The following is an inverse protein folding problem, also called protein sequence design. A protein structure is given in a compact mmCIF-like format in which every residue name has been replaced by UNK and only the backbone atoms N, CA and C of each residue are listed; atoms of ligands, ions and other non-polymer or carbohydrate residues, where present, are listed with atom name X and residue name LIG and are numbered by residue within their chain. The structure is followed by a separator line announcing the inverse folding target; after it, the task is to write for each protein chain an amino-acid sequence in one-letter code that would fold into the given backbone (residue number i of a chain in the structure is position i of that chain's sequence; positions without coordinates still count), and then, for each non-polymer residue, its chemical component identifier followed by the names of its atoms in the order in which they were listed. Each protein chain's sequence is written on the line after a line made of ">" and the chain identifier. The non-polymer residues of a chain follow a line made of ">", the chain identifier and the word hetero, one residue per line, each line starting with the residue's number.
data_IF_013797002372
#
_entry.id   IF_013797002372
#
_cell.length_a   1.000
_cell.length_b   1.000
_cell.length_c   1.000
_cell.angle_alpha   90.00
_cell.angle_beta   90.00
_cell.angle_gamma   90.00
#
_symmetry.space_group_name_H-M   'P 1'
#
loop_
_entity.id
_entity.type
_entity.pdbx_description
1 polymer ?
#
# COMPACT_ATOMS: atom_id res chain seq x y z
N UNK A 1 51.33 32.31 -26.08
CA UNK A 1 50.58 33.44 -26.75
C UNK A 1 49.45 33.03 -27.49
N UNK A 2 48.48 33.41 -26.94
CA UNK A 2 47.27 34.69 -26.97
C UNK A 2 46.47 34.54 -28.30
N UNK A 3 45.24 33.80 -28.29
CA UNK A 3 44.11 34.57 -28.62
C UNK A 3 42.88 34.57 -28.04
N UNK A 4 42.69 35.27 -27.79
CA UNK A 4 40.94 35.42 -27.19
C UNK A 4 39.83 35.97 -28.43
N UNK A 5 38.85 34.70 -27.68
CA UNK A 5 37.14 35.78 -28.42
C UNK A 5 36.18 35.02 -27.53
N UNK A 6 36.08 34.91 -26.11
CA UNK A 6 34.73 35.74 -25.73
C UNK A 6 33.07 35.61 -26.62
N UNK A 7 32.58 35.64 -25.13
CA UNK A 7 31.16 35.55 -25.03
C UNK A 7 29.57 34.58 -25.67
N UNK A 8 29.38 33.57 -24.92
CA UNK A 8 27.93 34.04 -23.76
C UNK A 8 27.62 32.29 -23.56
N UNK A 9 27.51 31.74 -22.54
CA UNK A 9 26.23 32.70 -21.30
C UNK A 9 25.54 31.76 -21.00
N UNK A 10 25.28 30.83 -20.46
CA UNK A 10 24.67 30.69 -19.07
C UNK A 10 24.69 29.23 -18.24
N UNK A 11 25.56 29.55 -17.22
CA UNK A 11 25.75 28.93 -15.90
C UNK A 11 24.27 28.51 -15.36
N UNK A 12 23.70 27.41 -15.17
CA UNK A 12 23.35 26.94 -13.94
C UNK A 12 23.91 25.51 -13.44
N UNK A 13 24.80 25.42 -12.18
CA UNK A 13 24.79 23.97 -11.66
C UNK A 13 24.18 24.06 -10.39
N UNK A 14 22.96 23.08 -9.68
CA UNK A 14 22.88 22.43 -8.67
C UNK A 14 23.12 23.12 -7.81
N UNK A 15 22.31 23.60 -7.24
CA UNK A 15 22.11 23.17 -5.44
C UNK A 15 21.00 22.82 -4.98
N UNK A 16 20.56 21.72 -4.15
CA UNK A 16 19.34 21.44 -3.09
C UNK A 16 18.82 22.47 -2.49
N UNK A 17 17.86 21.94 -1.96
CA UNK A 17 16.51 22.32 -0.74
C UNK A 17 16.25 23.49 -1.25
N UNK A 18 14.64 23.69 -1.65
CA UNK A 18 13.70 24.91 -1.49
C UNK A 18 12.42 24.42 -1.92
N UNK A 19 11.71 24.15 -1.05
CA UNK A 19 10.09 23.66 -1.34
C UNK A 19 10.00 23.30 0.33
N UNK A 20 10.53 24.00 1.37
CA UNK A 20 10.02 24.35 2.63
C UNK A 20 8.74 25.21 2.46
N UNK A 21 7.66 25.53 2.35
CA UNK A 21 6.59 26.75 2.26
C UNK A 21 7.50 27.74 3.54
N UNK A 22 8.12 28.23 3.29
CA UNK A 22 8.81 29.57 4.69
C UNK A 22 7.41 30.63 4.59
N UNK A 23 6.29 29.97 5.16
CA UNK A 23 5.76 30.36 5.82
C UNK A 23 5.81 31.05 6.76
N UNK A 24 6.34 31.79 7.32
CA UNK A 24 6.35 32.93 8.67
C UNK A 24 6.06 33.94 8.60
N UNK A 25 5.22 34.70 10.06
CA UNK A 25 5.44 35.89 10.11
C UNK A 25 6.52 36.52 10.92
N UNK A 26 7.60 37.37 10.00
CA UNK A 26 9.02 37.69 10.34
C UNK A 26 8.69 39.21 10.97
N UNK A 27 8.67 39.76 9.34
CA UNK A 27 8.59 41.40 9.53
C UNK A 27 7.28 42.20 9.88
N UNK A 28 6.19 41.33 9.99
CA UNK A 28 4.76 41.74 10.38
C UNK A 28 4.59 41.23 12.03
N UNK A 29 5.70 40.58 12.82
CA UNK A 29 5.94 40.51 13.96
C UNK A 29 6.24 41.47 14.51
N UNK A 30 7.61 42.11 14.06
CA UNK A 30 8.95 43.11 14.55
C UNK A 30 8.80 44.66 13.99
N UNK A 31 7.54 44.49 12.83
CA UNK A 31 7.50 46.04 12.54
C UNK A 31 8.53 46.63 11.37
N UNK A 32 8.79 47.20 10.14
CA UNK A 32 9.51 47.65 9.14
C UNK A 32 10.38 48.83 9.74
N UNK A 33 11.41 48.30 9.87
CA UNK A 33 12.51 49.32 9.90
C UNK A 33 13.04 50.56 8.94
N UNK A 34 12.61 52.33 9.04
CA UNK A 34 12.92 53.04 7.82
C UNK A 34 14.96 52.92 7.65
N UNK A 35 15.27 53.02 6.91
CA UNK A 35 16.94 53.26 6.61
C UNK A 35 16.99 52.01 6.31
N UNK A 36 18.55 51.64 6.32
CA UNK A 36 19.67 50.59 6.88
C UNK A 36 19.96 50.29 8.52
N UNK A 37 19.28 49.38 9.14
CA UNK A 37 19.74 49.21 10.66
C UNK A 37 20.13 47.72 10.58
N UNK A 38 21.08 47.31 11.01
CA UNK A 38 21.79 45.84 11.44
C UNK A 38 21.19 45.63 12.86
N UNK A 39 20.66 45.79 13.20
CA UNK A 39 19.48 45.42 14.43
C UNK A 39 18.42 45.37 14.08
N UNK A 40 17.76 45.55 13.00
CA UNK A 40 16.38 45.51 12.27
C UNK A 40 16.31 43.81 12.00
N UNK A 41 16.48 43.19 12.51
CA UNK A 41 16.58 41.59 12.20
C UNK A 41 15.78 40.35 12.95
N UNK A 42 15.37 39.73 12.76
CA UNK A 42 14.67 38.18 12.99
C UNK A 42 15.31 37.03 12.47
N UNK A 43 15.85 36.20 13.56
CA UNK A 43 16.24 34.88 13.56
C UNK A 43 15.11 33.79 12.43
N UNK A 44 15.87 33.55 11.54
CA UNK A 44 15.46 32.47 10.44
C UNK A 44 16.33 31.57 10.16
N UNK A 45 15.87 30.18 10.41
CA UNK A 45 16.62 29.11 10.56
C UNK A 45 18.08 29.23 11.61
N UNK A 46 19.16 29.12 11.38
CA UNK A 46 20.08 29.32 11.66
C UNK A 46 20.64 30.64 11.07
N UNK A 47 20.18 31.59 10.87
CA UNK A 47 20.75 32.57 9.96
C UNK A 47 19.68 33.92 10.80
N UNK A 48 20.16 35.44 9.96
CA UNK A 48 19.29 36.49 10.89
C UNK A 48 18.56 37.18 8.85
N UNK A 49 17.60 37.01 9.22
CA UNK A 49 16.86 38.34 7.99
C UNK A 49 16.29 39.23 8.85
N UNK A 50 16.49 40.18 7.58
CA UNK A 50 16.20 41.49 8.04
C UNK A 50 14.87 42.33 7.51
N UNK A 51 14.39 43.42 8.23
CA UNK A 51 13.20 43.97 8.14
C UNK A 51 13.44 45.49 7.62
N UNK A 52 14.60 45.48 7.57
CA UNK A 52 14.80 47.02 7.49
C UNK A 52 14.51 47.34 5.69
N UNK A 53 14.44 48.87 5.18
CA UNK A 53 14.61 49.43 3.59
C UNK A 53 15.73 49.02 2.67
N UNK A 54 16.62 48.54 3.31
CA UNK A 54 17.85 48.52 2.61
C UNK A 54 17.26 46.67 1.52
N UNK A 55 16.04 46.03 2.00
CA UNK A 55 15.91 45.05 1.73
C UNK A 55 15.08 45.40 0.15
N UNK A 56 14.42 46.46 -0.18
CA UNK A 56 13.96 47.44 -1.41
C UNK A 56 15.45 47.67 -2.40
N UNK A 57 15.93 47.26 -2.11
CA UNK A 57 17.73 47.26 -2.98
C UNK A 57 18.38 46.16 -3.57
N UNK A 58 18.40 45.43 -2.33
CA UNK A 58 18.99 43.61 -2.30
C UNK A 58 18.31 43.15 -1.72
N UNK A 59 17.87 41.68 -2.41
CA UNK A 59 16.90 40.80 -2.06
C UNK A 59 17.63 39.01 -1.15
N UNK A 60 19.27 39.00 -1.01
CA UNK A 60 19.79 37.86 0.04
C UNK A 60 19.48 37.76 1.07
N UNK A 61 19.27 38.65 2.12
CA UNK A 61 19.04 38.91 3.25
C UNK A 61 17.67 38.93 3.99
N UNK A 62 16.96 39.57 3.16
CA UNK A 62 15.74 39.78 3.95
C UNK A 62 14.42 38.45 4.04
N UNK A 63 13.74 39.10 5.39
CA UNK A 63 12.62 37.72 5.35
C UNK A 63 12.05 37.38 4.69
N UNK A 64 11.12 36.65 4.91
CA UNK A 64 10.34 35.78 3.28
C UNK A 64 9.05 36.44 3.25
N UNK A 65 8.82 37.37 4.36
CA UNK A 65 7.63 37.96 4.08
C UNK A 65 7.50 39.50 4.13
N UNK A 66 8.70 39.83 3.83
CA UNK A 66 9.00 41.48 3.42
C UNK A 66 8.61 42.34 2.50
N UNK A 67 8.76 41.68 1.30
CA UNK A 67 7.77 41.95 -0.13
C UNK A 67 6.19 41.55 -0.52
N UNK A 68 5.85 40.64 0.52
CA UNK A 68 4.53 39.77 0.55
C UNK A 68 3.42 40.88 0.63
N UNK A 69 3.49 41.86 1.39
CA UNK A 69 2.72 42.90 1.44
C UNK A 69 2.66 44.26 2.33
N UNK A 70 3.50 43.65 3.42
CA UNK A 70 3.61 44.31 4.64
C UNK A 70 4.78 45.55 4.96
N UNK A 71 5.41 45.67 3.92
CA UNK A 71 7.31 46.58 4.73
C UNK A 71 6.88 47.83 3.12
N UNK A 72 6.20 47.71 1.97
CA UNK A 72 6.55 47.92 0.81
C UNK A 72 5.17 49.16 1.01
N UNK A 73 4.26 49.59 1.54
CA UNK A 73 3.25 50.65 1.55
C UNK A 73 3.34 51.81 3.02
N UNK A 74 3.63 53.02 3.12
CA UNK A 74 2.85 53.70 4.16
C UNK A 74 2.24 54.87 3.22
N UNK A 75 1.34 55.39 4.01
CA UNK A 75 1.25 55.87 5.51
C UNK A 75 0.20 55.22 6.90
N UNK A 76 0.59 55.59 7.62
CA UNK A 76 -0.14 55.19 8.88
C UNK A 76 -1.75 55.13 9.07
N UNK A 77 -2.40 54.37 10.28
CA UNK A 77 -3.98 54.32 10.55
C UNK A 77 -4.41 55.03 11.48
N UNK A 78 -5.74 55.73 11.11
CA UNK A 78 -6.66 56.61 11.95
C UNK A 78 -6.99 55.30 13.39
N UNK A 79 -6.64 56.00 14.19
CA UNK A 79 -6.96 55.93 15.67
C UNK A 79 -8.16 54.79 16.07
N UNK A 80 -8.26 53.82 16.99
CA UNK A 80 -9.00 53.07 17.29
C UNK A 80 -10.06 53.11 17.55
N UNK A 81 -11.19 53.81 17.07
CA UNK A 81 -12.76 53.88 17.18
C UNK A 81 -13.21 52.12 18.01
N UNK A 82 -13.60 52.44 19.64
CA UNK A 82 -13.88 51.03 20.09
C UNK A 82 -15.39 50.60 19.45
N UNK A 83 -14.98 49.80 18.65
CA UNK A 83 -16.03 48.75 18.24
C UNK A 83 -16.10 47.35 19.18
N UNK A 84 -17.08 47.31 20.76
CA UNK A 84 -16.90 46.37 21.05
C UNK A 84 -17.34 45.03 20.09
N UNK A 85 -16.13 44.50 19.94
CA UNK A 85 -15.89 43.46 18.81
C UNK A 85 -16.47 42.25 20.44
N UNK A 86 -17.85 41.38 20.72
CA UNK A 86 -18.07 40.62 21.00
C UNK A 86 -16.91 39.35 20.93
N UNK A 87 -16.36 38.94 21.93
CA UNK A 87 -15.30 37.69 22.05
C UNK A 87 -15.90 36.67 20.86
N UNK A 88 -14.72 36.46 20.32
CA UNK A 88 -14.99 35.43 18.76
C UNK A 88 -15.16 34.22 20.21
N UNK A 89 -16.28 33.39 19.79
CA UNK A 89 -16.91 32.24 20.53
C UNK A 89 -15.61 31.26 21.58
N UNK A 90 -15.59 31.09 22.44
CA UNK A 90 -14.58 30.37 22.57
C UNK A 90 -14.82 28.81 22.79
N UNK A 91 -14.57 28.32 21.23
CA UNK A 91 -14.94 27.23 20.13
C UNK A 91 -13.76 27.02 19.12
N UNK A 92 -13.76 25.66 19.32
CA UNK A 92 -12.52 25.28 18.24
C UNK A 92 -13.58 25.08 16.92
N UNK A 93 -13.18 25.05 15.81
CA UNK A 93 -14.38 24.94 14.37
C UNK A 93 -13.74 23.86 13.56
N UNK A 94 -14.02 22.60 13.68
CA UNK A 94 -14.27 21.67 12.53
C UNK A 94 -15.03 20.98 11.64
N UNK A 95 -14.57 21.10 10.18
CA UNK A 95 -15.95 20.73 9.20
C UNK A 95 -17.11 21.52 9.07
N UNK A 96 -17.40 22.72 9.61
CA UNK A 96 -18.32 23.54 10.02
C UNK A 96 -19.12 23.23 10.86
N UNK A 97 -18.25 22.82 12.10
CA UNK A 97 -19.29 22.24 13.49
C UNK A 97 -18.25 22.96 14.67
N UNK A 98 -18.70 23.23 15.78
CA UNK A 98 -18.22 24.21 16.75
C UNK A 98 -18.10 23.07 17.75
N UNK A 99 -16.83 23.45 18.56
CA UNK A 99 -16.70 22.40 19.44
C UNK A 99 -16.11 23.02 20.54
N UNK A 100 -16.68 22.87 22.16
CA UNK A 100 -16.39 23.59 22.81
C UNK A 100 -15.14 22.80 23.79
N UNK A 101 -14.07 23.70 24.89
CA UNK A 101 -12.95 22.92 25.54
C UNK A 101 -13.20 21.17 26.06
N UNK A 102 -12.57 20.91 25.87
CA UNK A 102 -12.52 19.43 26.16
C UNK A 102 -13.37 18.34 24.92
N UNK A 103 -14.04 18.95 24.21
CA UNK A 103 -14.96 17.95 23.27
C UNK A 103 -13.90 17.45 22.31
N UNK A 104 -14.32 16.46 21.75
CA UNK A 104 -13.31 15.58 20.96
C UNK A 104 -13.98 15.49 19.77
N UNK A 105 -13.60 15.10 18.51
CA UNK A 105 -13.46 15.09 16.81
C UNK A 105 -12.80 14.05 16.81
N UNK A 106 -13.15 13.02 15.71
CA UNK A 106 -12.21 12.19 15.00
C UNK A 106 -12.15 13.10 13.46
N UNK A 107 -10.63 13.22 13.42
CA UNK A 107 -10.36 13.40 11.78
C UNK A 107 -9.60 12.31 11.46
N UNK A 108 -10.02 11.79 10.39
CA UNK A 108 -9.79 10.25 10.00
C UNK A 108 -9.61 9.57 11.21
N UNK A 109 -8.08 8.99 10.99
CA UNK A 109 -7.63 8.08 12.38
C UNK A 109 -6.89 9.10 13.14
N UNK A 110 -7.45 10.14 13.47
CA UNK A 110 -6.74 11.32 14.72
C UNK A 110 -7.69 11.79 15.67
N UNK A 111 -7.56 11.36 16.69
CA UNK A 111 -8.41 11.85 17.65
C UNK A 111 -8.10 13.63 17.98
N UNK A 112 -8.92 14.28 17.83
CA UNK A 112 -8.68 16.04 18.41
C UNK A 112 -9.43 16.47 19.01
N UNK A 113 -8.77 16.98 19.99
CA UNK A 113 -9.17 17.62 21.08
C UNK A 113 -8.81 18.78 21.41
N UNK A 114 -10.29 19.47 21.41
CA UNK A 114 -10.09 21.41 21.43
C UNK A 114 -9.59 21.80 22.91
N UNK A 115 -8.45 22.46 23.16
CA UNK A 115 -7.73 22.24 23.59
C UNK A 115 -7.23 23.86 24.06
N UNK A 116 -7.03 24.52 25.41
CA UNK A 116 -6.41 26.19 25.11
C UNK A 116 -5.07 26.05 24.48
N UNK A 117 -4.90 27.25 23.22
CA UNK A 117 -3.86 27.47 23.16
C UNK A 117 -2.76 28.14 23.64
N UNK A 118 -1.33 27.49 24.11
CA UNK A 118 -0.86 28.02 25.27
C UNK A 118 0.35 28.93 24.65
N UNK A 119 0.30 29.64 23.48
CA UNK A 119 0.88 30.15 23.24
C UNK A 119 0.53 31.60 22.96
N UNK A 120 -1.07 31.70 22.50
CA UNK A 120 -1.46 32.55 21.91
C UNK A 120 -3.24 32.72 22.57
N UNK A 121 -3.43 32.38 23.60
CA UNK A 121 -4.92 31.85 24.21
C UNK A 121 -5.66 31.68 22.98
N UNK A 122 -6.98 31.31 23.77
CA UNK A 122 -8.17 30.84 22.87
C UNK A 122 -8.10 29.24 22.71
N UNK A 123 -8.98 28.82 22.22
CA UNK A 123 -9.00 27.47 21.76
C UNK A 123 -8.68 26.48 20.56
N UNK A 124 -7.62 25.72 20.04
CA UNK A 124 -7.46 25.30 19.35
C UNK A 124 -7.71 23.54 19.14
N UNK A 125 -8.02 23.16 17.87
CA UNK A 125 -7.57 21.53 18.15
C UNK A 125 -6.73 20.88 17.83
N UNK A 126 -6.30 20.32 18.76
CA UNK A 126 -4.95 19.11 18.77
C UNK A 126 -5.29 17.93 18.65
N UNK A 127 -4.95 17.44 17.56
CA UNK A 127 -4.73 16.15 16.90
C UNK A 127 -3.75 15.12 17.66
N UNK A 128 -3.91 13.91 17.70
CA UNK A 128 -2.95 13.09 17.52
C UNK A 128 -2.65 12.77 15.67
N UNK A 129 -1.28 12.39 15.46
CA UNK A 129 -0.38 12.68 14.45
C UNK A 129 0.00 11.41 13.77
N UNK A 130 -0.67 10.54 13.50
CA UNK A 130 -0.93 9.00 13.49
C UNK A 130 -0.71 8.88 12.04
N UNK A 131 -0.72 7.92 11.21
CA UNK A 131 -0.22 8.05 9.43
C UNK A 131 -1.60 7.07 9.40
N UNK A 132 -2.48 7.75 8.94
CA UNK A 132 -3.51 7.29 8.22
C UNK A 132 -3.64 6.01 7.19
N UNK A 133 -4.18 5.10 7.31
CA UNK A 133 -4.33 4.06 5.91
C UNK A 133 -4.39 4.43 4.76
N UNK A 134 -5.90 5.67 4.64
CA UNK A 134 -6.62 6.46 3.48
C UNK A 134 -6.10 7.90 4.44
N UNK A 135 -4.59 8.41 2.68
CA UNK A 135 -4.43 9.69 3.21
C UNK A 135 -5.24 10.64 2.07
N UNK A 136 -6.14 11.55 2.56
CA UNK A 136 -6.52 12.55 1.77
C UNK A 136 -5.93 13.28 0.26
N UNK A 137 -4.68 13.48 0.87
CA UNK A 137 -3.21 14.35 0.37
C UNK A 137 -2.63 13.41 -1.00
N UNK A 138 -2.57 12.27 -0.30
CA UNK A 138 -2.32 11.36 -1.57
C UNK A 138 -3.39 11.01 -2.64
N UNK A 139 -4.45 11.07 -2.48
CA UNK A 139 -5.55 10.66 -3.35
C UNK A 139 -5.06 12.12 -4.33
N UNK A 140 -5.47 13.42 -3.99
CA UNK A 140 -5.14 14.72 -4.75
C UNK A 140 -3.69 14.86 -5.35
N UNK A 141 -2.73 14.26 -4.77
CA UNK A 141 -1.37 13.89 -5.41
C UNK A 141 -1.47 12.77 -6.67
N UNK A 142 -1.92 11.90 -6.82
CA UNK A 142 -2.43 10.88 -7.62
C UNK A 142 -3.41 11.21 -8.33
N UNK A 143 -4.21 12.10 -8.58
CA UNK A 143 -5.50 13.22 -9.37
C UNK A 143 -4.75 14.18 -10.22
N UNK A 144 -3.60 14.80 -9.34
CA UNK A 144 -3.05 15.96 -10.18
C UNK A 144 -1.95 15.57 -10.63
N UNK A 145 -0.86 14.20 -10.76
CA UNK A 145 0.09 14.23 -11.82
C UNK A 145 -0.14 12.59 -12.74
N UNK A 146 -1.61 12.41 -12.62
CA UNK A 146 -2.04 11.29 -13.14
C UNK A 146 -1.20 10.29 -13.82
N UNK A 147 -0.78 9.20 -13.06
CA UNK A 147 0.61 8.37 -13.29
C UNK A 147 -0.17 7.41 -13.81
N UNK A 148 -1.64 7.09 -14.92
CA UNK A 148 -2.16 5.78 -15.15
C UNK A 148 -2.70 4.93 -14.57
N UNK A 149 -3.53 5.78 -12.85
CA UNK A 149 -4.12 4.67 -12.28
C UNK A 149 -4.51 5.76 -11.32
N UNK A 150 -5.50 5.40 -10.74
CA UNK A 150 -6.70 6.41 -9.78
C UNK A 150 -6.73 5.93 -8.16
N UNK A 151 -6.99 6.85 -7.78
CA UNK A 151 -7.06 6.69 -6.37
C UNK A 151 -8.67 6.92 -5.88
N UNK A 152 -8.54 6.34 -4.48
CA UNK A 152 -10.16 7.21 -3.95
C UNK A 152 -10.28 6.28 -2.22
N UNK A 153 -11.08 6.74 -1.80
CA UNK A 153 -11.34 6.58 -0.27
C UNK A 153 -12.29 4.89 -0.20
N UNK A 154 -11.64 4.41 0.97
CA UNK A 154 -12.70 2.94 1.33
C UNK A 154 -12.91 3.14 2.67
N UNK A 155 -14.24 3.25 3.07
CA UNK A 155 -15.16 2.45 4.16
C UNK A 155 -14.16 1.88 5.04
N UNK A 156 -14.19 0.72 4.99
CA UNK A 156 -13.20 -0.34 5.50
C UNK A 156 -11.74 0.11 5.77
N UNK A 157 -10.94 1.19 5.09
CA UNK A 157 -9.63 1.57 5.66
C UNK A 157 -9.84 3.28 6.40
N UNK A 158 -10.96 4.26 5.99
CA UNK A 158 -10.95 5.13 6.13
C UNK A 158 -11.20 5.25 8.09
N UNK A 159 -9.94 6.12 9.03
CA UNK A 159 -10.60 5.96 10.48
C UNK A 159 -9.54 4.91 10.78
N UNK A 160 -8.75 3.86 10.49
CA UNK A 160 -7.43 3.06 10.79
C UNK A 160 -6.52 3.79 10.34
N UNK A 161 -5.60 3.75 11.51
CA UNK A 161 -4.28 3.36 10.67
C UNK A 161 -3.59 2.84 10.42
N UNK A 162 -2.21 3.44 9.22
CA UNK A 162 -1.87 2.60 8.68
C UNK A 162 -1.19 1.61 9.02
N UNK A 163 -0.72 1.65 10.43
CA UNK A 163 -0.25 0.68 10.90
C UNK A 163 -1.11 -0.61 11.00
N UNK A 164 -1.95 -0.48 11.52
CA UNK A 164 -3.56 -1.16 11.79
C UNK A 164 -3.82 -1.97 10.53
N UNK A 165 -4.09 -0.88 9.66
CA UNK A 165 -4.52 -1.73 7.85
C UNK A 165 -3.11 -2.88 7.44
N UNK A 166 -2.14 -2.59 7.83
CA UNK A 166 -1.09 -3.02 7.18
C UNK A 166 -0.52 -4.54 7.98
N UNK A 167 -0.81 -4.54 9.41
CA UNK A 167 -1.11 -6.01 10.31
C UNK A 167 -2.03 -6.66 9.90
N UNK A 168 -3.66 -5.91 9.31
CA UNK A 168 -4.47 -6.95 9.10
C UNK A 168 -4.89 -6.86 7.48
N UNK A 169 -3.96 -6.47 6.51
CA UNK A 169 -3.98 -6.51 4.90
C UNK A 169 -2.54 -6.97 4.23
N UNK A 170 -1.10 -6.90 5.26
CA UNK A 170 -0.03 -7.97 4.59
C UNK A 170 0.39 -8.32 5.78
N UNK A 171 -0.13 -9.64 5.60
CA UNK A 171 0.29 -10.54 6.71
C UNK A 171 1.05 -11.93 6.29
N UNK A 172 1.72 -11.14 5.41
CA UNK A 172 2.95 -12.31 4.58
C UNK A 172 4.69 -12.37 5.39
N UNK A 173 5.22 -13.27 5.49
CA UNK A 173 6.51 -12.82 6.43
C UNK A 173 7.69 -13.15 5.21
N UNK A 174 8.60 -12.41 5.49
CA UNK A 174 10.18 -13.06 4.64
C UNK A 174 10.66 -14.36 4.80
N UNK A 175 10.31 -14.56 3.28
CA UNK A 175 10.62 -16.08 2.76
C UNK A 175 12.30 -16.19 3.78
N UNK A 176 12.72 -16.90 4.03
CA UNK A 176 13.90 -17.30 5.01
C UNK A 176 14.67 -17.27 3.25
N UNK A 177 15.99 -16.70 3.23
CA UNK A 177 17.13 -16.39 1.81
C UNK A 177 17.56 -18.12 1.58
N UNK A 178 17.39 -18.85 2.78
CA UNK A 178 17.06 -20.23 1.54
C UNK A 178 15.98 -20.90 0.84
N UNK A 179 15.29 -20.26 1.13
CA UNK A 179 14.09 -20.55 0.18
C UNK A 179 14.03 -19.77 -1.32
N UNK A 180 14.37 -18.22 -0.34
CA UNK A 180 14.73 -17.23 -1.88
C UNK A 180 15.41 -18.05 -3.27
N UNK A 181 16.47 -19.15 -2.54
CA UNK A 181 18.04 -19.34 -3.38
C UNK A 181 17.59 -20.64 -3.64
N UNK A 182 15.95 -20.83 -3.61
CA UNK A 182 16.20 -22.16 -4.40
C UNK A 182 15.89 -21.80 -6.00
N UNK A 183 16.49 -23.17 -6.92
CA UNK A 183 16.77 -23.20 -8.39
C UNK A 183 15.55 -22.82 -8.72
N UNK A 184 15.54 -22.03 -9.76
CA UNK A 184 14.71 -21.57 -11.01
C UNK A 184 14.59 -22.97 -11.75
N UNK A 185 13.23 -22.96 -11.96
CA UNK A 185 12.61 -24.35 -13.19
C UNK A 185 12.98 -23.69 -14.28
N UNK A 186 13.20 -24.63 -15.49
CA UNK A 186 13.94 -24.41 -16.64
C UNK A 186 12.67 -24.21 -17.33
N UNK A 187 12.10 -22.88 -18.47
CA UNK A 187 10.90 -22.79 -19.04
C UNK A 187 11.38 -22.54 -20.08
N UNK A 188 10.96 -23.36 -21.27
CA UNK A 188 11.45 -23.14 -22.33
C UNK A 188 10.85 -22.11 -23.24
N UNK A 189 11.69 -21.00 -23.83
CA UNK A 189 11.62 -19.88 -24.52
C UNK A 189 10.73 -20.26 -25.91
N UNK A 190 10.07 -20.87 -26.32
CA UNK A 190 9.24 -21.45 -27.52
C UNK A 190 8.11 -21.20 -28.01
N UNK A 191 7.27 -20.22 -26.79
CA UNK A 191 5.74 -19.96 -26.97
C UNK A 191 5.56 -18.84 -27.49
N UNK A 192 4.60 -18.99 -28.90
CA UNK A 192 3.87 -17.03 -29.21
C UNK A 192 2.93 -16.70 -27.91
N UNK A 193 3.77 -15.84 -27.16
CA UNK A 193 2.84 -14.86 -25.84
C UNK A 193 1.90 -13.89 -26.84
N UNK A 194 0.35 -14.46 -26.22
CA UNK A 194 -0.73 -13.64 -26.75
C UNK A 194 0.05 -11.93 -26.06
N UNK A 195 -0.62 -10.63 -26.82
CA UNK A 195 -0.52 -9.08 -25.99
C UNK A 195 -1.29 -9.41 -24.99
N UNK A 196 -2.86 -9.83 -24.71
CA UNK A 196 -3.55 -10.08 -23.17
C UNK A 196 -3.83 -11.49 -23.12
N UNK A 197 -3.67 -11.33 -21.83
CA UNK A 197 -4.23 -13.10 -21.57
C UNK A 197 -4.92 -13.00 -20.33
N UNK A 198 -6.02 -13.72 -19.95
CA UNK A 198 -6.85 -14.05 -19.32
C UNK A 198 -6.69 -15.22 -18.47
N UNK A 199 -6.51 -15.78 -17.77
CA UNK A 199 -6.41 -17.41 -17.21
C UNK A 199 -8.15 -17.87 -17.07
N UNK A 200 -9.01 -16.86 -16.78
CA UNK A 200 -10.59 -16.56 -16.82
C UNK A 200 -11.14 -16.95 -18.11
N UNK A 201 -10.75 -16.49 -19.12
CA UNK A 201 -10.85 -16.63 -20.21
C UNK A 201 -10.67 -18.17 -20.91
N UNK A 202 -9.77 -18.29 -20.49
CA UNK A 202 -9.09 -19.75 -20.78
C UNK A 202 -9.81 -21.22 -19.83
N UNK A 203 -9.80 -21.14 -18.48
CA UNK A 203 -10.45 -21.88 -17.56
C UNK A 203 -11.56 -21.44 -17.10
N UNK A 204 -12.51 -20.81 -17.42
CA UNK A 204 -13.79 -20.63 -16.65
C UNK A 204 -13.94 -20.13 -15.53
N UNK A 205 -14.86 -21.02 -15.06
CA UNK A 205 -15.41 -21.81 -13.60
C UNK A 205 -14.32 -22.28 -12.54
N UNK A 206 -13.53 -22.61 -13.45
CA UNK A 206 -12.36 -23.28 -12.69
C UNK A 206 -11.20 -22.51 -12.05
N UNK A 207 -11.51 -20.95 -12.22
CA UNK A 207 -10.61 -20.41 -11.67
C UNK A 207 -11.74 -19.35 -10.44
N UNK A 208 -11.05 -19.63 -9.08
CA UNK A 208 -11.75 -19.33 -8.14
C UNK A 208 -11.93 -17.78 -7.98
N UNK A 209 -12.89 -17.08 -7.73
CA UNK A 209 -13.20 -15.50 -7.73
C UNK A 209 -12.15 -14.94 -6.24
N UNK A 210 -12.91 -13.74 -6.23
CA UNK A 210 -11.62 -12.76 -4.95
C UNK A 210 -11.91 -13.28 -3.52
N UNK A 211 -10.49 -13.73 -2.86
CA UNK A 211 -11.12 -13.83 -1.25
C UNK A 211 -11.27 -12.95 -0.55
N UNK A 212 -11.87 -12.64 0.69
CA UNK A 212 -11.55 -11.32 1.68
C UNK A 212 -10.82 -12.50 2.83
N UNK A 213 -10.18 -11.80 3.10
CA UNK A 213 -9.37 -12.15 4.64
C UNK A 213 -9.42 -11.53 5.77
N UNK A 214 -10.66 -10.28 5.70
CA UNK A 214 -11.30 -9.60 6.91
C UNK A 214 -9.92 -9.07 7.20
N UNK A 215 -10.69 -8.62 9.06
CA UNK A 215 -9.41 -8.26 9.44
C UNK A 215 -8.30 -9.46 9.99
N UNK A 216 -7.02 -9.82 9.27
CA UNK A 216 -6.33 -11.11 9.70
C UNK A 216 -5.78 -11.07 8.66
N UNK A 217 -4.18 -11.12 9.16
CA UNK A 217 -3.10 -10.87 8.28
C UNK A 217 -2.69 -12.15 7.91
N UNK A 218 -3.50 -12.85 7.12
CA UNK A 218 -3.72 -14.35 6.33
C UNK A 218 -3.69 -14.39 4.91
N UNK A 219 -2.85 -12.92 4.27
CA UNK A 219 -2.56 -13.21 3.01
C UNK A 219 -1.58 -14.33 2.21
N UNK A 220 -0.72 -14.53 3.23
CA UNK A 220 0.21 -16.09 2.78
C UNK A 220 -0.96 -17.18 2.60
N UNK A 221 -2.06 -17.16 3.11
CA UNK A 221 -2.89 -18.37 3.55
C UNK A 221 -3.71 -18.20 2.37
N UNK A 222 -3.95 -16.93 2.20
CA UNK A 222 -5.64 -16.59 1.41
C UNK A 222 -4.77 -16.99 -0.25
N UNK A 223 -3.71 -16.13 -0.37
CA UNK A 223 -3.17 -16.38 -1.88
C UNK A 223 -2.83 -18.26 -1.59
N UNK A 224 -1.98 -18.74 -0.96
CA UNK A 224 -1.59 -20.14 -1.19
C UNK A 224 -2.90 -21.18 -1.58
N UNK A 225 -4.00 -20.53 -0.86
CA UNK A 225 -4.75 -21.33 -1.18
C UNK A 225 -5.73 -21.33 -2.21
N UNK A 226 -5.95 -19.85 -2.96
CA UNK A 226 -6.33 -19.56 -4.15
C UNK A 226 -5.53 -20.50 -4.72
N UNK A 227 -4.35 -20.03 -4.85
CA UNK A 227 -3.71 -21.02 -6.11
C UNK A 227 -3.74 -22.07 -6.09
N UNK A 228 -3.53 -22.85 -4.73
CA UNK A 228 -4.11 -24.13 -4.76
C UNK A 228 -5.21 -24.94 -5.42
N UNK A 229 -6.53 -24.28 -5.31
CA UNK A 229 -7.26 -24.40 -5.43
C UNK A 229 -7.62 -24.58 -6.95
N UNK A 230 -6.64 -23.18 -7.63
CA UNK A 230 -7.15 -23.23 -9.16
C UNK A 230 -6.55 -23.99 -9.84
N UNK A 231 -4.73 -24.44 -9.01
CA UNK A 231 -4.22 -25.23 -9.78
C UNK A 231 -4.73 -26.78 -9.67
N UNK A 232 -5.44 -27.21 -8.56
CA UNK A 232 -6.32 -28.35 -8.72
C UNK A 232 -7.13 -28.83 -9.43
N UNK A 233 -8.07 -27.50 -9.73
CA UNK A 233 -9.09 -27.51 -10.85
C UNK A 233 -8.78 -27.89 -12.23
N UNK A 234 -7.87 -26.99 -12.60
CA UNK A 234 -7.24 -26.87 -13.78
C UNK A 234 -6.56 -28.58 -14.24
N UNK A 235 -5.78 -29.10 -12.85
CA UNK A 235 -4.97 -30.20 -13.72
C UNK A 235 -5.80 -31.55 -13.49
N UNK A 236 -6.83 -31.36 -12.55
CA UNK A 236 -7.99 -32.67 -12.43
C UNK A 236 -9.18 -31.97 -13.95
N UNK A 237 -8.62 -31.32 -14.47
CA UNK A 237 -9.63 -31.14 -15.79
C UNK A 237 -11.13 -30.94 -15.20
N UNK A 238 -11.10 -30.23 -14.38
CA UNK A 238 -12.95 -29.61 -13.35
C UNK A 238 -13.37 -30.94 -12.72
N UNK A 239 -12.41 -31.76 -12.92
CA UNK A 239 -13.21 -33.08 -11.57
C UNK A 239 -13.53 -32.29 -10.19
N UNK A 240 -12.37 -31.68 -9.43
CA UNK A 240 -12.53 -31.35 -8.74
C UNK A 240 -12.23 -29.52 -8.47
N UNK A 241 -13.73 -28.76 -8.53
CA UNK A 241 -13.43 -27.45 -8.42
C UNK A 241 -13.91 -27.14 -7.37
N UNK A 242 -14.24 -27.69 -5.93
CA UNK A 242 -14.40 -26.88 -4.38
C UNK A 242 -12.87 -26.21 -4.15
N UNK A 243 -13.58 -25.22 -3.96
CA UNK A 243 -12.55 -24.05 -3.38
C UNK A 243 -11.87 -24.40 -1.38
N UNK A 244 -10.31 -24.57 -1.69
CA UNK A 244 -9.81 -25.32 -0.91
C UNK A 244 -10.00 -23.90 0.73
N UNK A 245 -10.09 -24.85 1.58
CA UNK A 245 -10.76 -23.88 3.04
C UNK A 245 -9.24 -23.46 3.55
N UNK A 246 -9.15 -21.77 3.38
CA UNK A 246 -8.15 -20.93 4.33
C UNK A 246 -8.20 -21.16 5.59
N UNK A 247 -9.27 -21.32 6.81
CA UNK A 247 -9.19 -20.88 7.73
C UNK A 247 -8.63 -22.70 8.46
N UNK A 248 -9.02 -23.40 7.96
CA UNK A 248 -8.18 -24.76 8.35
C UNK A 248 -6.93 -24.71 8.10
N UNK A 249 -6.44 -24.18 7.15
CA UNK A 249 -4.91 -23.96 7.16
C UNK A 249 -3.89 -22.64 8.11
N UNK A 250 -5.08 -21.89 8.20
CA UNK A 250 -4.76 -20.88 9.50
C UNK A 250 -5.01 -21.65 10.93
N UNK A 251 -5.45 -22.42 11.13
CA UNK A 251 -5.67 -23.05 12.26
C UNK A 251 -5.00 -24.15 12.69
N UNK A 252 -5.16 -25.18 11.27
CA UNK A 252 -3.89 -26.21 11.81
C UNK A 252 -2.15 -26.67 11.22
N UNK A 253 -1.79 -24.94 10.89
CA UNK A 253 -0.58 -24.74 10.00
C UNK A 253 -0.28 -23.83 11.36
N UNK A 254 0.19 -24.30 12.65
CA UNK A 254 0.68 -24.12 13.48
C UNK A 254 2.47 -24.20 13.85
N UNK A 255 2.69 -24.31 13.10
CA UNK A 255 4.08 -24.56 13.14
C UNK A 255 4.52 -23.69 12.45
N UNK A 256 5.14 -22.39 13.23
CA UNK A 256 6.19 -21.22 12.88
C UNK A 256 5.34 -20.52 12.36
N UNK A 257 4.00 -20.43 12.21
CA UNK A 257 3.06 -19.72 11.90
C UNK A 257 2.89 -18.72 12.81
N UNK A 258 2.10 -17.50 12.86
CA UNK A 258 1.43 -16.85 13.77
C UNK A 258 -0.14 -16.50 13.30
N UNK A 259 -0.37 -16.98 12.31
CA UNK A 259 -2.32 -17.56 11.65
C UNK A 259 -2.69 -15.07 11.48
N UNK A 260 -3.29 -15.20 12.29
CA UNK A 260 -3.74 -13.85 11.28
C UNK A 260 -2.65 -12.18 12.02
N UNK A 261 -1.64 -12.99 12.52
CA UNK A 261 -0.50 -12.16 12.68
C UNK A 261 0.82 -12.50 12.15
N UNK A 262 0.50 -13.29 10.68
CA UNK A 262 1.14 -13.74 9.42
C UNK A 262 2.09 -14.87 9.47
N UNK A 263 2.28 -15.03 8.38
CA UNK A 263 3.05 -16.39 8.01
C UNK A 263 3.84 -16.38 6.83
N UNK A 264 4.67 -17.57 7.04
CA UNK A 264 5.47 -18.17 5.50
C UNK A 264 4.79 -18.75 4.84
N UNK A 265 4.43 -19.02 3.45
CA UNK A 265 4.06 -19.27 2.05
C UNK A 265 5.00 -20.70 2.44
N UNK A 266 6.02 -20.66 2.25
CA UNK A 266 6.63 -22.20 2.36
C UNK A 266 6.69 -23.23 2.96
N UNK A 267 5.75 -22.70 4.84
CA UNK A 267 5.53 -23.86 5.24
C UNK A 267 4.14 -23.97 5.27
N UNK A 268 3.89 -22.77 4.19
CA UNK A 268 2.18 -23.33 4.15
C UNK A 268 1.75 -24.15 2.97
N UNK A 269 2.62 -24.48 1.87
CA UNK A 269 2.83 -25.20 0.62
C UNK A 269 3.22 -26.48 1.26
N UNK A 270 4.47 -26.63 2.24
CA UNK A 270 5.02 -28.01 3.03
C UNK A 270 3.68 -28.87 4.33
N UNK A 271 2.71 -27.98 4.50
CA UNK A 271 1.66 -28.35 4.89
C UNK A 271 0.79 -29.16 3.88
N UNK A 272 0.41 -28.40 2.83
CA UNK A 272 -0.69 -28.50 1.53
C UNK A 272 -0.01 -30.31 1.03
N UNK A 273 1.26 -30.18 0.68
CA UNK A 273 1.83 -31.43 0.38
C UNK A 273 1.91 -31.94 1.46
N UNK A 274 1.91 -32.26 2.78
CA UNK A 274 2.23 -32.94 4.00
C UNK A 274 0.60 -33.55 4.52
N UNK A 275 0.10 -32.47 4.17
CA UNK A 275 -1.50 -33.02 5.27
C UNK A 275 -1.86 -32.76 4.44
N UNK A 276 -2.87 -31.78 3.21
CA UNK A 276 -3.54 -31.14 2.48
C UNK A 276 -4.58 -30.11 3.61
N UNK A 277 -5.51 -29.77 3.07
CA UNK A 277 -6.16 -28.61 3.26
C UNK A 277 -8.01 -29.23 3.01
N UNK A 278 -9.48 -29.31 3.62
CA UNK A 278 -10.85 -29.34 3.23
C UNK A 278 -11.00 -28.20 2.42
N UNK A 279 -12.23 -28.44 2.01
CA UNK A 279 -12.85 -27.14 1.28
C UNK A 279 -13.42 -26.58 2.07
N UNK A 280 -13.41 -25.36 1.59
CA UNK A 280 -14.41 -23.84 2.20
C UNK A 280 -15.72 -24.22 2.65
N UNK A 281 -16.50 -25.26 2.17
CA UNK A 281 -17.78 -25.85 2.29
C UNK A 281 -17.60 -26.45 3.84
N UNK A 282 -16.70 -27.39 3.97
CA UNK A 282 -16.31 -27.65 4.72
C UNK A 282 -15.70 -26.84 6.86
N UNK A 283 -14.85 -26.06 5.80
CA UNK A 283 -14.65 -25.28 7.11
C UNK A 283 -14.11 -23.99 6.42
N UNK A 284 -15.50 -23.10 7.05
CA UNK A 284 -15.72 -21.49 6.12
C UNK A 284 -15.16 -21.03 7.13
N UNK A 285 -14.17 -19.75 6.40
CA UNK A 285 -13.50 -18.80 7.23
C UNK A 285 -14.25 -17.97 8.48
N UNK A 286 -14.22 -17.67 9.14
CA UNK A 286 -14.43 -17.22 10.20
C UNK A 286 -13.49 -16.10 10.85
N UNK A 287 -11.93 -16.58 10.77
CA UNK A 287 -11.30 -15.36 11.08
C UNK A 287 -10.82 -14.36 9.82
N UNK A 288 -10.90 -12.83 10.43
CA UNK A 288 -10.84 -12.05 10.29
C UNK A 288 -12.49 -11.07 10.45
N UNK A 289 -13.04 -11.66 10.75
CA UNK A 289 -14.62 -11.50 11.45
C UNK A 289 -14.22 -11.81 13.29
N UNK A 290 -13.46 -12.75 13.39
CA UNK A 290 -13.54 -12.70 14.58
C UNK A 290 -11.82 -12.75 14.75
N UNK A 291 -11.03 -12.42 15.71
CA UNK A 291 -9.35 -12.62 15.89
C UNK A 291 -9.13 -14.01 15.79
N UNK A 292 -10.25 -15.05 16.31
CA UNK A 292 -9.85 -16.19 17.03
C UNK A 292 -9.61 -17.17 15.80
N UNK A 293 -8.30 -17.85 15.23
CA UNK A 293 -7.99 -18.52 14.22
C UNK A 293 -8.04 -19.77 14.74
N UNK A 294 -8.24 -20.09 16.07
CA UNK A 294 -7.75 -21.77 16.66
C UNK A 294 -8.83 -22.41 16.36
N UNK A 295 -8.52 -23.41 16.62
CA UNK A 295 -9.60 -24.58 16.71
C UNK A 295 -8.79 -25.75 17.59
N UNK A 296 -9.54 -27.08 18.22
CA UNK A 296 -8.85 -28.13 18.96
C UNK A 296 -7.93 -28.55 18.19
N UNK A 297 -6.76 -28.42 19.18
CA UNK A 297 -5.43 -29.12 18.21
C UNK A 297 -5.44 -30.62 17.99
N UNK A 298 -6.24 -31.63 18.84
CA UNK A 298 -6.82 -32.80 18.68
C UNK A 298 -7.12 -33.03 17.04
N UNK A 299 -8.08 -31.82 17.05
CA UNK A 299 -8.53 -31.74 15.69
C UNK A 299 -7.55 -31.89 14.27
N UNK A 300 -6.52 -30.83 14.43
CA UNK A 300 -5.56 -30.97 13.79
C UNK A 300 -4.57 -31.97 13.62
N UNK A 301 -4.45 -32.98 14.97
CA UNK A 301 -3.75 -34.44 15.38
C UNK A 301 -4.02 -35.14 14.71
N UNK A 302 -5.22 -35.33 13.93
CA UNK A 302 -5.73 -36.21 12.87
C UNK A 302 -5.14 -36.72 11.62
N UNK A 303 -4.03 -36.78 12.03
CA UNK A 303 -3.38 -38.17 10.98
C UNK A 303 -2.82 -38.22 9.83
N UNK A 304 -2.54 -39.18 9.50
CA UNK A 304 -2.28 -39.40 7.71
C UNK A 304 -3.65 -39.57 7.24
N UNK A 305 -4.89 -39.25 7.68
CA UNK A 305 -5.99 -39.65 7.66
C UNK A 305 -6.59 -38.53 5.96
N UNK A 306 -7.03 -39.27 4.94
CA UNK A 306 -7.26 -39.06 3.83
C UNK A 306 -8.92 -37.99 3.97
N UNK A 307 -9.55 -38.32 4.88
CA UNK A 307 -10.70 -37.23 5.27
C UNK A 307 -10.87 -36.57 6.88
N UNK A 308 -11.52 -35.82 7.01
CA UNK A 308 -11.68 -34.60 8.16
C UNK A 308 -12.74 -34.20 8.34
N UNK A 309 -13.20 -34.64 9.62
CA UNK A 309 -14.73 -34.32 10.06
C UNK A 309 -14.91 -32.33 10.05
N UNK A 310 -16.14 -31.75 9.26
CA UNK A 310 -15.80 -30.48 9.10
C UNK A 310 -16.82 -30.43 10.39
N UNK A 311 -16.44 -28.97 10.94
CA UNK A 311 -16.83 -28.61 12.64
C UNK A 311 -18.16 -28.14 12.62
N UNK A 312 -18.79 -27.76 11.87
CA UNK A 312 -20.27 -27.35 11.73
C UNK A 312 -21.15 -28.23 11.54
N UNK A 313 -21.05 -28.99 10.32
CA UNK A 313 -22.03 -30.26 10.05
C UNK A 313 -21.88 -31.30 10.07
N UNK A 314 -20.52 -32.18 10.75
CA UNK A 314 -20.31 -33.58 11.20
C UNK A 314 -20.06 -34.56 9.82
N UNK A 315 -19.87 -33.65 8.46
CA UNK A 315 -19.54 -34.41 7.53
C UNK A 315 -18.12 -34.91 7.38
N UNK A 316 -17.74 -35.84 6.42
CA UNK A 316 -15.99 -35.20 6.63
C UNK A 316 -16.09 -34.54 4.85
N UNK A 317 -14.73 -33.70 4.65
CA UNK A 317 -14.17 -33.63 3.39
C UNK A 317 -12.81 -34.58 3.09
N UNK A 318 -12.85 -34.68 2.07
CA UNK A 318 -11.37 -35.47 1.60
C UNK A 318 -10.11 -33.98 2.01
N UNK A 319 -9.22 -34.25 2.18
CA UNK A 319 -7.79 -33.89 2.09
C UNK A 319 -7.22 -33.43 1.20
N UNK A 320 -7.17 -32.24 0.61
CA UNK A 320 -6.18 -31.84 -0.69
C UNK A 320 -5.11 -31.32 -0.53
N UNK A 321 -4.42 -32.38 -1.56
CA UNK A 321 -2.80 -31.52 -1.71
C UNK A 321 -2.53 -31.18 -2.73
N UNK A 322 -0.80 -30.57 -2.52
CA UNK A 322 -0.35 -30.03 -3.53
C UNK A 322 1.00 -30.87 -3.36
N UNK A 323 1.61 -30.88 -4.82
CA UNK A 323 3.23 -30.95 -4.94
C UNK A 323 3.99 -30.43 -4.11
N UNK A 324 5.35 -30.14 -4.13
CA UNK A 324 6.20 -28.96 -3.52
C UNK A 324 5.90 -28.01 -4.51
N UNK A 325 6.45 -27.10 -3.88
CA UNK A 325 6.07 -25.48 -4.22
C UNK A 325 7.62 -25.66 -5.58
N UNK A 326 7.97 -24.85 -6.31
CA UNK A 326 8.93 -24.25 -7.19
C UNK A 326 8.68 -23.33 -7.55
N UNK A 327 10.14 -22.39 -7.86
CA UNK A 327 10.39 -21.27 -7.84
C UNK A 327 10.13 -21.26 -9.75
N UNK A 328 9.79 -19.56 -10.44
CA UNK A 328 10.38 -19.69 -11.46
C UNK A 328 10.92 -18.47 -11.37
N UNK A 329 11.27 -18.76 -12.78
CA UNK A 329 12.36 -17.36 -12.69
C UNK A 329 11.77 -15.68 -12.55
N UNK A 330 13.09 -14.85 -12.40
CA UNK A 330 12.21 -13.30 -12.46
C UNK A 330 12.33 -13.11 -14.08
N UNK A 331 11.99 -13.93 -15.00
CA UNK A 331 11.62 -13.16 -16.41
C UNK A 331 9.88 -12.72 -16.59
N UNK A 332 9.94 -11.69 -17.44
CA UNK A 332 8.30 -12.02 -17.51
C UNK A 332 7.72 -12.66 -18.43
N UNK A 333 8.71 -13.07 -19.81
CA UNK A 333 8.25 -14.41 -20.83
C UNK A 333 8.08 -15.65 -20.15
N UNK A 334 8.67 -16.02 -18.88
CA UNK A 334 8.39 -17.34 -18.06
C UNK A 334 7.44 -17.32 -17.48
N UNK A 335 7.71 -15.99 -16.77
CA UNK A 335 6.11 -16.14 -16.24
C UNK A 335 5.00 -16.36 -16.58
N UNK A 336 5.02 -15.40 -18.15
CA UNK A 336 3.80 -15.89 -18.59
C UNK A 336 3.40 -16.64 -19.23
N UNK A 337 4.40 -17.66 -19.63
CA UNK A 337 4.67 -19.16 -20.29
C UNK A 337 4.36 -20.19 -19.18
N UNK A 338 4.90 -19.85 -17.94
CA UNK A 338 4.06 -20.90 -16.75
C UNK A 338 2.66 -20.41 -16.39
N UNK A 339 1.87 -18.95 -16.55
CA UNK A 339 0.24 -18.70 -16.65
C UNK A 339 -0.28 -19.08 -17.23
N UNK A 340 0.29 -19.00 -19.07
CA UNK A 340 -0.63 -19.52 -19.73
C UNK A 340 -0.58 -21.11 -20.03
N UNK A 341 0.15 -21.98 -19.45
CA UNK A 341 0.40 -23.79 -19.67
C UNK A 341 -0.52 -23.90 -18.63
N UNK A 342 -0.21 -23.44 -17.57
CA UNK A 342 -0.94 -24.20 -15.96
C UNK A 342 -1.51 -23.56 -15.38
N UNK A 343 -1.50 -21.99 -15.65
CA UNK A 343 -2.71 -21.61 -14.71
C UNK A 343 -1.56 -20.17 -13.78
N UNK A 344 -2.58 -19.65 -12.65
CA UNK A 344 -2.30 -18.84 -11.92
C UNK A 344 -1.16 -18.81 -10.90
N UNK A 345 0.27 -17.73 -10.74
CA UNK A 345 1.01 -17.95 -10.17
C UNK A 345 0.67 -17.45 -9.02
N UNK A 346 1.72 -17.62 -7.26
CA UNK A 346 1.40 -17.24 -6.65
C UNK A 346 2.83 -15.95 -6.81
N UNK A 347 2.89 -14.66 -6.08
CA UNK A 347 4.07 -13.88 -6.27
C UNK A 347 3.89 -13.22 -4.80
N UNK A 348 4.97 -12.45 -4.08
CA UNK A 348 5.13 -11.52 -3.69
C UNK A 348 5.63 -10.68 -3.60
N UNK A 349 4.22 -9.39 -3.69
CA UNK A 349 5.14 -8.36 -3.67
C UNK A 349 5.84 -7.87 -2.16
N UNK A 350 6.61 -7.59 -2.33
CA UNK A 350 7.30 -7.27 -1.18
C UNK A 350 7.20 -5.69 -0.67
N UNK A 351 6.55 -5.85 0.83
CA UNK A 351 6.48 -4.51 1.23
C UNK A 351 7.64 -4.52 1.98
N UNK A 352 9.34 -4.30 1.27
CA UNK A 352 10.54 -3.68 1.47
C UNK A 352 11.46 -4.43 0.37
N UNK A 353 11.61 -3.39 -0.18
CA UNK A 353 12.98 -3.42 -0.26
C UNK A 353 13.64 -1.77 0.94
N UNK A 354 14.90 -1.71 1.41
CA UNK A 354 15.18 -0.57 1.60
C UNK A 354 14.57 0.74 0.24
N UNK A 355 13.28 0.11 0.30
CA UNK A 355 12.36 0.80 -1.17
C UNK A 355 10.83 -0.35 -0.89
N UNK A 356 10.08 0.40 0.12
CA UNK A 356 9.16 0.51 -0.02
C UNK A 356 8.21 -0.68 0.55
N UNK A 357 7.13 -0.23 1.52
CA UNK A 357 6.24 -1.06 2.44
C UNK A 357 4.72 -0.92 1.25
N UNK A 358 4.08 -2.15 1.50
CA UNK A 358 2.56 -1.43 0.36
C UNK A 358 2.35 0.16 1.02
N UNK A 359 2.41 0.71 -0.14
CA UNK A 359 2.59 1.97 -0.35
C UNK A 359 1.36 2.62 0.79
N UNK A 360 1.34 3.54 1.18
CA UNK A 360 0.01 4.60 1.36
C UNK A 360 -1.11 4.77 0.60
N UNK A 361 -0.54 4.86 -0.57
CA UNK A 361 -1.65 5.30 -2.23
C UNK A 361 -1.96 3.86 -1.96
N UNK A 362 -0.96 2.56 -2.68
CA UNK A 362 -1.77 1.42 -2.92
C UNK A 362 -3.13 1.08 -2.13
N UNK A 363 -2.83 1.33 -0.86
CA UNK A 363 -4.84 0.95 -0.11
C UNK A 363 -5.70 1.69 -0.88
N UNK A 364 -5.14 3.21 -1.27
CA UNK A 364 -6.36 3.74 -2.01
C UNK A 364 -6.42 3.55 -3.35
N UNK A 365 -5.72 2.75 -4.09
CA UNK A 365 -6.14 2.34 -5.25
C UNK A 365 -7.13 1.38 -5.72
N UNK A 366 -7.86 2.52 -7.04
CA UNK A 366 -9.39 2.00 -7.60
C UNK A 366 -9.26 1.23 -8.55
N UNK A 367 -8.43 1.93 -9.61
CA UNK A 367 -7.97 1.21 -10.90
C UNK A 367 -7.03 1.87 -11.40
N UNK A 368 -6.51 1.32 -13.07
CA UNK A 368 -5.54 1.55 -13.48
C UNK A 368 -4.23 0.73 -13.11
N UNK A 369 -3.02 1.37 -14.12
CA UNK A 369 -1.83 0.63 -14.02
C UNK A 369 -0.84 0.91 -12.75
N UNK A 370 -1.10 0.13 -11.90
CA UNK A 370 -0.33 1.12 -10.70
C UNK A 370 0.92 0.92 -10.81
N UNK A 371 1.77 1.93 -10.26
CA UNK A 371 2.71 2.45 -10.53
C UNK A 371 3.04 3.26 -9.10
N UNK A 372 4.26 3.20 -8.33
CA UNK A 372 4.50 3.90 -7.35
C UNK A 372 4.84 5.19 -7.48
N UNK A 373 4.42 6.13 -6.47
CA UNK A 373 4.62 7.90 -6.83
C UNK A 373 5.54 8.38 -6.03
N UNK A 374 5.94 7.94 -5.00
CA UNK A 374 7.11 8.88 -4.24
C UNK A 374 8.44 8.56 -4.24
N UNK A 375 9.20 9.32 -3.84
CA UNK A 375 11.09 9.26 -3.79
C UNK A 375 11.82 8.98 -2.62
N UNK A 376 11.12 8.66 -1.44
CA UNK A 376 11.71 8.84 -0.02
C UNK A 376 11.80 7.03 -0.08
N UNK A 377 12.66 6.84 1.26
CA UNK A 377 12.78 5.19 1.31
C UNK A 377 11.91 5.06 3.50
N UNK A 378 10.91 4.53 2.96
CA UNK A 378 10.06 4.05 4.60
C UNK A 378 11.09 3.08 5.40
N UNK A 379 11.11 3.37 6.49
CA UNK A 379 11.82 2.52 7.78
C UNK A 379 10.93 1.45 8.10
N UNK A 380 9.59 0.97 7.59
CA UNK A 380 9.06 -0.38 8.46
C UNK A 380 9.34 -1.24 7.47
N UNK A 381 8.73 -2.40 7.62
CA UNK A 381 8.71 -3.49 6.57
C UNK A 381 7.52 -4.67 6.37
N UNK A 382 6.87 -5.13 5.65
CA UNK A 382 6.29 -6.20 5.51
C UNK A 382 5.75 -7.19 4.07
N UNK A 383 5.32 -7.93 3.98
CA UNK A 383 5.01 -8.80 2.73
C UNK A 383 3.35 -8.65 2.24
N UNK A 384 3.31 -8.92 1.21
CA UNK A 384 1.57 -9.25 0.81
C UNK A 384 2.16 -10.26 -0.38
N UNK A 385 1.65 -11.03 -0.63
CA UNK A 385 1.35 -12.07 -0.81
C UNK A 385 -0.08 -12.20 -1.89
N UNK A 386 -0.01 -11.98 -3.05
CA UNK A 386 -0.94 -12.20 -4.34
C UNK A 386 -1.20 -13.05 -5.37
N UNK A 387 -2.15 -13.59 -6.17
CA UNK A 387 -2.04 -14.57 -7.48
C UNK A 387 -2.03 -13.69 -8.33
N UNK A 388 -0.93 -13.99 -9.75
CA UNK A 388 -1.16 -13.06 -10.89
C UNK A 388 -1.94 -14.19 -11.81
N UNK A 389 -2.89 -13.77 -12.56
CA UNK A 389 -4.24 -14.32 -13.72
C UNK A 389 -3.90 -14.28 -14.73
N UNK A 390 -3.00 -13.50 -14.69
CA UNK A 390 -2.52 -12.65 -16.61
C UNK A 390 -1.84 -11.25 -16.87
N UNK A 391 -1.67 -11.46 -18.28
CA UNK A 391 -1.36 -9.62 -18.20
C UNK A 391 -2.12 -9.25 -19.36
N UNK A 392 -1.77 -8.06 -19.69
CA UNK A 392 -2.08 -7.39 -21.05
C UNK A 392 -1.06 -5.34 -20.87
N UNK A 393 -1.46 -5.13 -22.10
CA UNK A 393 -1.23 -3.47 -22.68
C UNK A 393 -2.16 -2.79 -22.26
N UNK A 394 -1.88 -1.59 -21.80
CA UNK A 394 -2.64 -0.51 -22.29
C UNK A 394 -1.92 0.72 -23.06
N UNK A 395 -2.86 1.88 -23.75
CA UNK A 395 -2.11 2.84 -23.98
C UNK A 395 -2.90 4.09 -23.27
N UNK A 396 -1.36 4.84 -22.67
CA UNK A 396 -2.16 5.60 -21.65
C UNK A 396 -2.02 7.12 -22.69
N UNK A 397 -1.83 8.32 -22.22
CA UNK A 397 -2.48 9.70 -22.82
C UNK A 397 -1.70 9.82 -23.50
N UNK A 398 -0.29 9.23 -23.84
CA UNK A 398 0.65 10.31 -24.85
C UNK A 398 0.81 8.92 -25.63
N UNK A 399 -0.16 7.61 -25.97
CA UNK A 399 0.40 7.11 -26.93
C UNK A 399 1.30 5.93 -26.78
N UNK A 400 2.04 5.25 -25.83
CA UNK A 400 2.84 4.40 -25.24
C UNK A 400 1.91 3.33 -24.49
N UNK A 401 2.41 2.66 -24.84
CA UNK A 401 2.45 1.26 -24.39
C UNK A 401 2.69 1.17 -23.02
N UNK A 402 1.60 0.52 -21.95
CA UNK A 402 2.27 -0.05 -20.22
C UNK A 402 1.35 -1.28 -20.45
N UNK A 403 2.72 -2.14 -20.26
CA UNK A 403 2.11 -3.56 -19.91
C UNK A 403 2.17 -3.73 -18.37
N UNK A 404 0.88 -4.38 -18.03
CA UNK A 404 0.78 -4.83 -16.55
C UNK A 404 0.34 -6.29 -16.55
N UNK A 405 0.86 -6.76 -15.28
CA UNK A 405 0.12 -7.95 -14.45
C UNK A 405 -1.42 -7.70 -14.04
N UNK A 406 -2.24 -7.90 -14.43
CA UNK A 406 -3.37 -8.39 -13.93
C UNK A 406 -3.51 -9.54 -12.51
N UNK A 407 -4.06 -8.66 -11.27
CA UNK A 407 -3.31 -9.81 -10.17
C UNK A 407 -5.02 -9.83 -9.55
N UNK A 408 -4.84 -10.60 -8.64
CA UNK A 408 -6.36 -10.75 -7.09
C UNK A 408 -5.85 -10.79 -6.42
N UNK A 409 -5.88 -9.97 -5.68
CA UNK A 409 -6.30 -9.29 -3.87
C UNK A 409 -6.92 -10.73 -3.19
N UNK A 410 -6.59 -10.39 -1.92
CA UNK A 410 -7.73 -11.06 -0.60
C UNK A 410 -8.42 -9.71 0.02
N UNK A 411 -8.52 -8.70 0.00
CA UNK A 411 -9.42 -7.61 0.53
C UNK A 411 -10.97 -7.38 -0.13
N UNK A 412 -11.67 -9.07 -0.72
CA UNK A 412 -12.96 -8.79 -0.76
C UNK A 412 -13.04 -7.99 -2.39
N UNK A 413 -14.00 -8.46 -2.77
CA UNK A 413 -14.56 -6.98 -3.96
C UNK A 413 -14.93 -6.41 -4.17
N UNK A 414 -14.73 -4.96 -3.16
CA UNK A 414 -15.18 -3.89 -2.85
C UNK A 414 -13.75 -2.65 -2.76
N UNK A 415 -12.64 -3.79 -3.18
CA UNK A 415 -11.53 -2.70 -3.47
C UNK A 415 -10.93 -2.95 -4.84
N UNK A 416 -10.46 -1.90 -5.17
CA UNK A 416 -9.71 -1.96 -6.49
C UNK A 416 -10.60 -2.15 -7.78
N UNK A 417 -10.80 -3.21 -8.76
CA UNK A 417 -11.39 -3.01 -9.74
C UNK A 417 -12.04 -4.87 -9.27
N UNK A 418 -13.11 -4.85 -8.54
CA UNK A 418 -13.91 -5.65 -8.23
C UNK A 418 -12.96 -6.87 -7.26
N UNK A 419 -11.89 -6.42 -6.73
CA UNK A 419 -11.15 -6.77 -5.96
C UNK A 419 -9.29 -7.55 -7.12
N UNK A 420 -9.63 -7.10 -7.88
CA UNK A 420 -8.35 -7.55 -9.01
C UNK A 420 -7.43 -5.79 -8.73
N UNK A 421 -6.15 -5.76 -9.34
CA UNK A 421 -5.42 -4.82 -9.64
C UNK A 421 -4.76 -5.24 -10.50
N UNK A 422 -4.34 -3.78 -11.41
CA UNK A 422 -3.13 -4.56 -12.52
C UNK A 422 -2.18 -3.00 -12.29
N UNK A 423 -0.93 -3.85 -12.55
CA UNK A 423 0.31 -3.10 -11.96
C UNK A 423 1.63 -3.41 -12.98
N UNK A 424 2.18 -2.22 -12.73
CA UNK A 424 3.65 -2.13 -14.02
C UNK A 424 4.41 -3.71 -14.42
N UNK A 425 4.40 -4.14 -15.57
CA UNK A 425 4.99 -5.06 -15.68
C UNK A 425 6.20 -5.33 -16.26
N UNK A 426 7.85 -5.79 -16.32
CA UNK A 426 8.94 -5.97 -16.46
C UNK A 426 10.05 -5.00 -15.82
N UNK A 427 8.82 -3.74 -15.15
CA UNK A 427 10.34 -3.36 -14.37
C UNK A 427 10.48 -3.48 -12.58
N UNK A 428 9.91 -5.29 -12.80
CA UNK A 428 10.12 -5.58 -11.44
C UNK A 428 9.21 -4.58 -10.04
N UNK A 429 8.22 -3.76 -10.51
CA UNK A 429 7.31 -3.16 -10.20
C UNK A 429 7.26 -3.46 -8.82
N UNK A 430 7.91 -2.83 -7.55
CA UNK A 430 7.91 -3.23 -6.17
C UNK A 430 8.17 -4.84 -6.04
N UNK A 431 8.84 -5.49 -6.69
CA UNK A 431 9.38 -6.53 -6.56
C UNK A 431 8.63 -7.50 -6.53
N UNK A 432 7.31 -7.53 -7.50
CA UNK A 432 6.48 -8.55 -7.89
C UNK A 432 6.84 -9.56 -8.64
N UNK A 433 8.33 -9.37 -9.54
CA UNK A 433 9.01 -10.32 -10.01
C UNK A 433 10.00 -10.76 -9.70
N UNK A 434 10.26 -10.70 -8.12
CA UNK A 434 11.42 -10.95 -7.77
C UNK A 434 11.35 -12.40 -6.86
N UNK A 435 10.19 -12.90 -6.31
CA UNK A 435 9.70 -14.35 -6.26
C UNK A 435 8.73 -14.63 -6.47
N UNK A 436 8.73 -15.54 -7.41
CA UNK A 436 7.43 -16.22 -8.18
C UNK A 436 7.27 -17.72 -7.80
N UNK A 437 6.00 -18.22 -7.63
CA UNK A 437 6.13 -19.61 -7.10
C UNK A 437 4.60 -20.19 -8.07
N UNK A 438 5.00 -21.37 -8.29
CA UNK A 438 4.42 -22.01 -9.14
C UNK A 438 3.82 -23.38 -7.88
N UNK A 439 3.05 -24.19 -8.44
CA UNK A 439 2.59 -25.28 -7.87
C UNK A 439 1.53 -26.37 -8.85
N UNK A 440 1.96 -27.88 -8.37
CA UNK A 440 0.71 -28.74 -8.81
C UNK A 440 -0.23 -28.89 -7.82
N UNK A 441 -1.07 -29.09 -7.78
CA UNK A 441 -2.38 -29.77 -7.04
C UNK A 441 -1.87 -31.63 -8.11
N UNK A 442 -2.14 -32.49 -6.10
CA UNK A 442 -1.91 -33.51 -6.44
C UNK A 442 -3.53 -34.38 -6.42
N UNK A 443 -3.47 -34.80 -8.17
CA UNK A 443 -4.16 -35.62 -8.78
C UNK A 443 -4.44 -36.69 -8.58
N UNK A 444 -4.58 -37.66 -8.00
CA UNK A 444 -4.90 -39.27 -8.38
C UNK A 444 -4.49 -40.13 -9.31
N UNK A 445 -3.54 -40.60 -9.96
CA UNK A 445 -2.92 -41.43 -11.23
C UNK A 445 -4.43 -42.30 -11.98
N UNK A 446 -5.01 -42.37 -10.85
CA UNK A 446 -6.31 -43.21 -11.55
C UNK A 446 -7.43 -42.26 -12.22
N UNK A 447 -7.26 -40.68 -12.42
CA UNK A 447 -8.43 -39.55 -12.60
C UNK A 447 -8.00 -39.32 -13.61
N UNK A 448 -7.15 -39.86 -14.67
CA UNK A 448 -6.93 -39.08 -16.25
C UNK A 448 -7.08 -40.38 -17.33
#
# INVERSE_FOLDING_TARGET
>A
MTTLRHYSGVVFLLLLGLLACAFGQYCSRRGCCPGRDDYCNIPFYDTLCYCDEFCRRINSDCCPDYYGSLCHLTPQPPTPSAVATTPSEDVCVFNGRSYTLGEQVMDNCNLCTCQVDELFGGLTLRCEDNDCAIDPGNIEIVDLERPGWTAGNYTDFWGKTLKEVRLYRTGTLEPPGGVVRQTEVDIELRENLPKTFDVRDKWGNLIGGIQDQGDCGSSWAASTIALASDRLAIQSSGMITKRLSMQHLLSCNSRGQLGCNGGYTDRAYWFLRKRGVVTEECYPLESGQSEDTSMDKLSCKLGYLRSFPCPQSGVTSELQRSTPPYRISTNPEEIMIEIQRNGPVQVYFVSTSATFLVKEDFFSYVSGVYRYMGSDKPKDEGFHSVRILGWGSEIDEDGNEIPYWLCANSWGTGWGEDGYFRILRGSNECEIESFVVGVWGQVDADMG
#
